data_IF_059425410941
#
_entry.id   IF_059425410941
#
_cell.length_a   1.000
_cell.length_b   1.000
_cell.length_c   1.000
_cell.angle_alpha   90.00
_cell.angle_beta   90.00
_cell.angle_gamma   90.00
#
_symmetry.space_group_name_H-M   'P 1'
#
loop_
_entity.id
_entity.type
_entity.pdbx_description
1 polymer ?
#
# COMPACT_ATOMS: atom_id res chain seq x y z
N UNK A 1 -25.25 21.35 -45.14
CA UNK A 1 -25.51 21.47 -44.11
C UNK A 1 -25.59 20.11 -43.33
N UNK A 2 -25.28 18.90 -44.06
CA UNK A 2 -25.65 17.52 -43.51
C UNK A 2 -23.96 17.18 -43.02
N UNK A 3 -23.18 17.95 -43.13
CA UNK A 3 -21.39 17.28 -42.88
C UNK A 3 -20.86 18.12 -41.88
N UNK A 4 -21.63 18.91 -41.14
CA UNK A 4 -21.12 19.71 -39.73
C UNK A 4 -21.63 18.96 -38.56
N UNK A 5 -22.95 17.77 -38.92
CA UNK A 5 -23.39 17.40 -37.52
C UNK A 5 -22.62 16.24 -37.36
N UNK A 6 -21.51 15.64 -38.36
CA UNK A 6 -20.63 14.33 -37.75
C UNK A 6 -19.73 14.84 -36.98
N UNK A 7 -18.64 16.03 -37.13
CA UNK A 7 -17.86 16.37 -36.33
C UNK A 7 -18.13 16.82 -35.14
N UNK A 8 -19.28 17.27 -34.66
CA UNK A 8 -20.12 17.64 -33.78
C UNK A 8 -20.59 17.07 -33.40
N UNK A 9 -21.41 15.46 -33.74
CA UNK A 9 -21.61 14.49 -33.28
C UNK A 9 -20.25 13.43 -32.73
N UNK A 10 -19.24 13.88 -32.99
CA UNK A 10 -18.28 12.67 -32.69
C UNK A 10 -17.70 13.76 -31.82
N UNK A 11 -17.63 15.08 -31.83
CA UNK A 11 -17.00 15.95 -29.96
C UNK A 11 -17.75 16.14 -29.02
N UNK A 12 -19.41 15.09 -29.34
CA UNK A 12 -20.28 15.10 -28.00
C UNK A 12 -19.60 13.23 -27.71
N UNK A 13 -19.19 12.48 -28.55
CA UNK A 13 -18.84 11.33 -27.91
C UNK A 13 -17.16 10.93 -27.37
N UNK A 14 -16.53 12.48 -27.52
CA UNK A 14 -15.19 12.93 -26.76
C UNK A 14 -14.80 14.04 -26.00
N UNK A 15 -16.40 14.51 -25.87
CA UNK A 15 -16.13 15.36 -24.26
C UNK A 15 -16.44 14.25 -22.81
N UNK A 16 -15.35 14.09 -21.91
CA UNK A 16 -15.83 12.80 -21.23
C UNK A 16 -17.46 13.37 -20.52
N UNK A 17 -18.41 12.32 -20.67
CA UNK A 17 -20.16 12.04 -20.25
C UNK A 17 -19.84 12.90 -19.08
N UNK A 18 -20.05 14.05 -18.03
CA UNK A 18 -20.36 14.05 -17.46
C UNK A 18 -20.77 13.07 -16.69
N UNK A 19 -19.91 13.36 -15.21
CA UNK A 19 -20.97 12.36 -14.29
C UNK A 19 -20.02 11.84 -13.06
N UNK A 20 -18.83 12.15 -12.20
CA UNK A 20 -19.03 12.16 -11.19
C UNK A 20 -20.01 12.85 -10.18
N UNK A 21 -21.04 12.03 -9.87
CA UNK A 21 -22.02 12.93 -9.23
C UNK A 21 -21.49 12.77 -7.46
N UNK A 22 -21.87 14.06 -7.01
CA UNK A 22 -21.52 14.11 -5.41
C UNK A 22 -22.96 13.91 -4.93
N UNK A 23 -22.61 12.99 -3.75
CA UNK A 23 -24.10 12.86 -2.88
C UNK A 23 -23.86 12.84 -1.78
N UNK A 24 -25.07 13.78 -1.37
CA UNK A 24 -25.00 13.86 0.15
C UNK A 24 -26.13 12.60 1.42
N UNK A 25 -25.86 11.89 1.57
CA UNK A 25 -26.76 11.16 2.32
C UNK A 25 -26.87 11.29 3.65
N UNK A 26 -28.09 12.23 3.90
CA UNK A 26 -28.43 12.81 5.22
C UNK A 26 -29.15 11.74 5.65
N UNK A 27 -28.42 11.22 7.13
CA UNK A 27 -29.42 10.58 7.85
C UNK A 27 -30.72 11.27 8.33
N UNK A 28 -31.95 10.03 7.94
CA UNK A 28 -33.09 10.64 8.39
C UNK A 28 -33.61 11.10 10.21
N UNK A 29 -32.62 10.43 10.96
CA UNK A 29 -32.37 10.75 12.35
C UNK A 29 -31.93 12.52 12.49
N UNK A 30 -31.25 12.99 11.66
CA UNK A 30 -30.87 14.50 11.81
C UNK A 30 -31.49 15.49 10.13
N UNK A 31 -32.34 15.09 10.14
CA UNK A 31 -32.88 15.34 8.55
C UNK A 31 -33.18 16.95 9.08
N UNK A 32 -33.48 17.64 10.22
CA UNK A 32 -33.28 18.98 10.57
C UNK A 32 -32.54 19.30 9.89
N UNK A 33 -31.26 19.00 9.82
CA UNK A 33 -29.95 19.58 9.02
C UNK A 33 -29.53 19.61 7.77
N UNK A 34 -31.07 19.60 7.03
CA UNK A 34 -30.99 19.59 5.54
C UNK A 34 -30.69 20.90 4.80
N UNK A 35 -31.01 21.71 5.66
CA UNK A 35 -30.53 23.20 5.11
C UNK A 35 -28.60 23.62 4.91
N UNK A 36 -28.18 22.74 5.71
CA UNK A 36 -26.81 22.98 5.92
C UNK A 36 -26.35 21.42 4.78
N UNK A 37 -27.03 20.75 4.65
CA UNK A 37 -26.18 19.55 3.82
C UNK A 37 -26.58 20.14 2.03
N UNK A 38 -27.58 20.42 2.01
CA UNK A 38 -27.66 21.60 0.91
C UNK A 38 -26.48 22.44 0.11
N UNK A 39 -26.17 23.23 1.24
CA UNK A 39 -25.43 24.29 0.97
C UNK A 39 -24.22 23.13 0.18
N UNK A 40 -23.53 22.36 1.14
CA UNK A 40 -22.38 21.50 0.65
C UNK A 40 -22.86 21.08 -0.56
N UNK A 41 -23.70 20.17 -0.74
CA UNK A 41 -24.16 19.42 -2.09
C UNK A 41 -24.09 20.78 -3.04
N UNK A 42 -24.41 21.86 -2.82
CA UNK A 42 -24.43 23.06 -3.80
C UNK A 42 -22.86 23.27 -4.53
N UNK A 43 -21.87 23.15 -3.28
CA UNK A 43 -20.64 23.67 -3.65
C UNK A 43 -20.19 22.97 -4.96
N UNK A 44 -20.29 21.25 -4.63
CA UNK A 44 -20.36 20.44 -5.70
C UNK A 44 -21.23 20.24 -6.88
N UNK A 45 -22.06 21.12 -6.98
CA UNK A 45 -23.35 20.55 -7.64
C UNK A 45 -24.15 19.24 -7.94
N UNK A 46 -24.21 19.14 -6.68
CA UNK A 46 -24.23 17.63 -5.74
C UNK A 46 -26.40 17.99 -5.72
N UNK A 47 -26.57 16.44 -5.32
CA UNK A 47 -27.54 16.42 -4.21
C UNK A 47 -27.71 15.47 -3.48
N UNK A 48 -28.44 16.34 -2.57
CA UNK A 48 -29.24 15.84 -1.47
C UNK A 48 -29.76 14.47 -1.13
N UNK A 49 -29.65 13.19 -0.39
CA UNK A 49 -30.66 11.96 -0.38
C UNK A 49 -30.69 12.12 0.73
N UNK A 50 -32.21 12.37 1.47
CA UNK A 50 -32.31 11.71 3.21
C UNK A 50 -32.68 10.38 2.89
N UNK A 51 -31.65 9.35 3.70
CA UNK A 51 -31.48 7.89 3.74
C UNK A 51 -31.47 7.64 5.17
N UNK A 52 -32.03 6.37 5.63
CA UNK A 52 -31.50 5.35 6.49
C UNK A 52 -30.12 4.52 5.68
N UNK A 53 -29.73 4.54 5.14
CA UNK A 53 -28.64 3.54 4.47
C UNK A 53 -29.28 2.00 3.75
N UNK A 54 -29.85 2.34 4.06
CA UNK A 54 -30.61 0.57 3.57
C UNK A 54 -30.36 0.14 1.88
N UNK A 55 -30.52 1.10 1.28
CA UNK A 55 -30.24 1.15 0.20
C UNK A 55 -29.01 2.20 -1.07
N UNK A 56 -28.21 1.47 -1.36
CA UNK A 56 -27.03 2.79 -2.09
C UNK A 56 -27.05 2.19 -2.98
N UNK A 57 -27.82 1.64 -3.78
CA UNK A 57 -27.45 1.25 -5.05
C UNK A 57 -27.67 1.70 -6.30
N UNK A 58 -28.22 3.23 -6.16
CA UNK A 58 -27.66 4.02 -6.80
C UNK A 58 -27.12 4.81 -7.60
N UNK A 59 -25.78 5.05 -6.45
CA UNK A 59 -24.52 5.31 -6.20
C UNK A 59 -23.22 4.51 -7.47
N UNK A 60 -22.40 4.80 -7.85
CA UNK A 60 -21.51 4.29 -8.64
C UNK A 60 -20.36 4.42 -8.55
N UNK A 61 -19.25 3.72 -9.27
CA UNK A 61 -17.85 3.72 -8.84
C UNK A 61 -17.32 4.68 -8.96
N UNK A 62 -17.64 6.16 -9.69
CA UNK A 62 -17.00 7.28 -9.71
C UNK A 62 -17.58 8.54 -9.23
N UNK A 63 -18.82 7.94 -7.94
CA UNK A 63 -18.96 8.85 -7.48
C UNK A 63 -18.44 9.57 -6.17
N UNK A 64 -18.71 10.53 -5.17
CA UNK A 64 -18.53 10.77 -4.21
C UNK A 64 -19.40 10.89 -3.29
N UNK A 65 -19.70 10.51 -1.89
CA UNK A 65 -20.84 10.46 -1.15
C UNK A 65 -20.29 10.67 0.14
N UNK A 66 -20.86 11.92 0.53
CA UNK A 66 -20.82 12.16 2.12
C UNK A 66 -21.99 11.31 2.86
N UNK A 67 -21.19 10.68 3.86
CA UNK A 67 -22.53 10.10 4.80
C UNK A 67 -22.57 10.98 5.94
N UNK A 68 -23.37 12.14 6.11
CA UNK A 68 -24.14 12.46 7.40
C UNK A 68 -25.34 12.06 8.13
N UNK A 69 -24.21 11.58 9.15
CA UNK A 69 -24.88 10.65 10.27
C UNK A 69 -25.20 11.05 11.55
N UNK A 70 -26.15 10.87 12.16
CA UNK A 70 -25.93 10.93 13.47
C UNK A 70 -25.19 10.00 14.11
N UNK A 71 -24.31 11.23 15.30
CA UNK A 71 -23.21 11.16 16.00
C UNK A 71 -23.49 9.22 17.22
N UNK A 72 -24.83 9.01 17.51
CA UNK A 72 -25.46 8.35 18.42
C UNK A 72 -25.55 6.92 17.86
N UNK A 73 -25.10 6.83 16.22
CA UNK A 73 -25.59 5.61 15.90
C UNK A 73 -23.99 4.87 15.09
N UNK A 74 -23.09 6.74 15.27
CA UNK A 74 -22.41 6.43 14.66
C UNK A 74 -21.06 5.46 15.31
N UNK A 75 -19.92 4.62 15.09
CA UNK A 75 -19.41 3.53 15.66
C UNK A 75 -18.94 3.11 14.22
N UNK A 76 -18.18 1.72 14.95
CA UNK A 76 -16.96 0.63 13.96
C UNK A 76 -18.15 -0.30 12.98
N UNK A 77 -19.08 -0.81 13.71
CA UNK A 77 -20.12 -1.57 13.30
C UNK A 77 -20.95 -1.04 12.16
N UNK A 78 -21.14 0.43 12.15
CA UNK A 78 -21.61 1.38 11.18
C UNK A 78 -20.91 1.86 9.98
N UNK A 79 -19.75 2.05 10.53
CA UNK A 79 -18.71 1.88 9.63
C UNK A 79 -18.20 1.32 8.29
N UNK A 80 -18.23 -0.17 8.63
CA UNK A 80 -18.09 -1.27 8.12
C UNK A 80 -19.57 -1.90 7.39
N UNK A 81 -20.57 -1.38 7.93
CA UNK A 81 -21.99 -1.91 7.29
C UNK A 81 -22.16 -1.01 6.19
N UNK A 82 -21.33 0.34 6.24
CA UNK A 82 -21.39 0.97 4.96
C UNK A 82 -20.66 0.30 3.62
N UNK A 83 -19.56 0.13 4.46
CA UNK A 83 -18.49 -0.50 3.52
C UNK A 83 -18.50 -1.85 2.75
N UNK A 84 -19.40 -2.97 3.26
CA UNK A 84 -20.19 -3.63 3.08
C UNK A 84 -21.34 -3.81 2.36
N UNK A 85 -21.57 -2.77 2.10
CA UNK A 85 -23.07 -2.26 1.32
C UNK A 85 -22.60 -1.70 -0.06
N UNK A 86 -21.78 -1.19 0.29
CA UNK A 86 -21.31 0.02 -0.99
C UNK A 86 -19.73 -1.70 -2.14
N UNK A 87 -19.95 -2.04 -1.11
CA UNK A 87 -19.03 -3.52 -1.98
C UNK A 87 -19.55 -4.25 -3.41
N UNK A 88 -19.91 -3.23 -4.66
CA UNK A 88 -21.00 -3.75 -4.93
C UNK A 88 -20.45 -5.05 -5.95
N UNK A 89 -18.92 -5.10 -6.20
CA UNK A 89 -18.43 -6.02 -6.91
C UNK A 89 -17.96 -7.19 -6.29
N UNK A 90 -17.97 -7.02 -5.00
CA UNK A 90 -17.67 -8.15 -3.85
C UNK A 90 -16.38 -8.14 -3.96
N UNK A 91 -15.44 -7.38 -4.51
CA UNK A 91 -13.85 -7.49 -4.29
C UNK A 91 -13.54 -6.88 -3.06
N UNK A 92 -14.05 -6.69 -2.07
CA UNK A 92 -13.54 -6.27 -0.55
C UNK A 92 -13.55 -4.48 -0.40
N UNK A 93 -13.49 -3.93 -1.26
CA UNK A 93 -13.52 -2.52 -1.22
C UNK A 93 -14.47 -1.85 -1.32
N UNK A 94 -15.54 -0.76 -0.39
CA UNK A 94 -16.74 0.07 -1.51
C UNK A 94 -16.37 0.67 -2.90
N UNK A 95 -16.93 0.94 -2.99
CA UNK A 95 -17.75 2.59 -4.21
C UNK A 95 -19.19 2.71 -3.71
N UNK A 96 -18.77 3.95 -4.20
CA UNK A 96 -18.15 4.91 -4.31
C UNK A 96 -16.72 5.67 -3.52
N UNK A 97 -15.74 6.41 -3.81
CA UNK A 97 -15.58 7.19 -2.67
C UNK A 97 -16.18 7.45 -1.90
N UNK A 98 -16.06 7.38 -0.32
CA UNK A 98 -16.80 7.92 0.43
C UNK A 98 -16.39 8.82 2.01
N UNK A 99 -16.83 9.85 2.52
CA UNK A 99 -16.60 10.45 3.65
C UNK A 99 -17.82 10.18 4.72
N UNK A 100 -17.38 10.19 5.87
CA UNK A 100 -18.41 10.16 6.90
C UNK A 100 -18.25 12.10 7.67
N UNK A 101 -19.06 12.07 8.03
CA UNK A 101 -19.48 13.12 9.08
C UNK A 101 -20.64 12.99 10.46
N UNK A 102 -20.33 12.34 11.14
CA UNK A 102 -21.10 11.92 12.82
C UNK A 102 -20.93 13.50 13.20
N UNK A 103 -22.90 14.06 13.31
CA UNK A 103 -23.18 14.65 13.58
C UNK A 103 -24.00 15.06 15.06
N UNK A 104 -24.26 15.81 15.94
CA UNK A 104 -24.84 16.13 17.01
C UNK A 104 -26.26 17.06 16.71
N UNK A 105 -25.55 18.09 16.10
CA UNK A 105 -26.58 19.46 15.69
C UNK A 105 -25.65 20.24 14.38
N UNK A 106 -26.22 21.72 14.80
CA UNK A 106 -25.58 22.55 13.90
C UNK A 106 -24.37 22.89 14.05
N UNK A 107 -23.78 22.41 14.94
CA UNK A 107 -22.14 23.16 15.29
C UNK A 107 -21.30 22.22 14.90
N UNK A 108 -21.96 21.02 14.50
CA UNK A 108 -20.97 19.91 13.88
C UNK A 108 -20.93 19.97 12.01
N UNK A 109 -21.84 20.27 11.34
CA UNK A 109 -22.02 20.63 9.97
C UNK A 109 -21.36 21.71 9.37
N UNK A 110 -21.62 22.94 10.38
CA UNK A 110 -21.78 24.26 9.89
C UNK A 110 -20.35 24.99 9.48
N UNK A 111 -19.18 24.56 10.59
CA UNK A 111 -17.73 24.49 9.87
C UNK A 111 -17.22 24.02 9.18
N UNK A 112 -18.16 23.06 8.64
CA UNK A 112 -17.59 21.93 6.99
C UNK A 112 -17.65 23.37 5.60
N UNK A 113 -19.44 23.55 6.19
CA UNK A 113 -19.20 24.66 5.24
C UNK A 113 -18.79 25.53 4.75
N UNK A 114 -18.67 26.34 5.81
CA UNK A 114 -17.58 27.62 5.83
C UNK A 114 -16.09 27.15 5.16
N UNK A 115 -15.47 25.74 5.28
CA UNK A 115 -13.98 25.57 5.25
C UNK A 115 -14.19 25.30 4.25
N UNK A 116 -15.54 24.49 2.96
CA UNK A 116 -15.09 24.50 1.66
C UNK A 116 -15.28 25.57 0.56
N UNK A 117 -16.20 26.73 1.53
CA UNK A 117 -15.94 27.77 0.60
C UNK A 117 -14.68 28.29 0.29
N UNK A 118 -13.63 28.68 1.64
CA UNK A 118 -12.86 29.00 1.48
C UNK A 118 -11.45 28.52 1.68
N UNK A 119 -11.72 27.11 1.19
CA UNK A 119 -10.70 26.34 1.57
C UNK A 119 -9.80 26.54 -0.19
N UNK A 120 -8.77 26.79 -0.47
CA UNK A 120 -7.84 26.71 -1.47
C UNK A 120 -6.58 25.87 -1.50
N UNK A 121 -6.30 24.84 -2.40
CA UNK A 121 -5.74 24.00 -2.28
C UNK A 121 -3.79 24.91 -2.30
N UNK A 122 -3.49 24.13 -1.35
CA UNK A 122 -1.74 24.97 -1.66
C UNK A 122 -0.57 23.56 -0.89
N UNK A 123 0.27 23.76 -0.72
CA UNK A 123 1.47 22.72 0.00
C UNK A 123 1.27 21.74 1.02
N UNK A 124 1.57 20.52 0.80
CA UNK A 124 1.79 19.38 2.29
C UNK A 124 3.03 19.87 2.98
N UNK A 125 2.41 19.61 4.23
CA UNK A 125 3.79 18.63 5.35
C UNK A 125 3.97 18.02 5.61
N UNK A 126 4.82 17.19 5.84
CA UNK A 126 4.57 16.03 6.37
C UNK A 126 5.85 15.59 7.92
N UNK A 127 4.83 15.48 8.75
CA UNK A 127 5.98 15.44 10.39
C UNK A 127 5.54 14.22 10.82
N UNK A 128 6.61 14.17 11.35
CA UNK A 128 7.01 13.03 12.36
C UNK A 128 7.40 13.01 13.56
N UNK A 129 6.73 11.98 14.68
CA UNK A 129 7.06 12.07 16.19
C UNK A 129 8.58 12.41 16.58
N UNK A 130 8.86 13.18 17.49
CA UNK A 130 10.37 12.86 17.88
C UNK A 130 11.43 14.18 16.80
N UNK A 131 11.15 14.81 15.52
CA UNK A 131 11.35 15.03 14.42
C UNK A 131 11.09 16.77 14.53
N UNK A 132 9.91 17.25 15.21
CA UNK A 132 9.14 18.79 14.96
C UNK A 132 9.31 18.94 15.88
N UNK A 133 9.42 20.72 16.54
CA UNK A 133 9.22 20.81 17.60
C UNK A 133 7.47 21.82 17.44
N UNK A 134 6.83 21.96 18.53
CA UNK A 134 5.28 22.37 18.69
C UNK A 134 5.56 23.57 17.55
N UNK A 135 6.04 24.94 17.62
CA UNK A 135 6.30 26.20 17.32
C UNK A 135 6.90 26.10 15.87
N UNK A 136 7.51 24.86 15.37
CA UNK A 136 7.94 24.60 14.52
C UNK A 136 6.58 24.24 13.10
N UNK A 137 6.10 23.30 13.73
CA UNK A 137 4.60 22.64 13.62
C UNK A 137 3.69 24.06 13.25
N UNK A 138 3.63 24.78 14.20
CA UNK A 138 2.42 26.28 13.87
C UNK A 138 3.31 26.72 12.42
N UNK A 139 4.49 26.98 12.60
CA UNK A 139 4.82 28.06 11.57
C UNK A 139 4.90 27.35 9.94
N UNK A 140 4.77 25.73 9.53
CA UNK A 140 4.94 25.31 9.20
C UNK A 140 3.58 24.72 8.45
N UNK A 141 2.65 24.71 9.50
CA UNK A 141 0.83 24.70 9.14
C UNK A 141 0.68 25.98 8.81
N UNK A 142 1.35 27.07 8.91
CA UNK A 142 0.52 28.38 7.92
C UNK A 142 0.06 27.95 6.64
N UNK A 143 0.98 28.30 6.07
CA UNK A 143 0.91 27.68 4.44
C UNK A 143 1.11 26.55 3.83
N UNK A 144 0.28 25.79 4.70
CA UNK A 144 -0.27 24.23 4.46
C UNK A 144 -2.11 24.19 4.10
N UNK A 145 -2.22 23.57 3.20
CA UNK A 145 -3.60 22.97 2.94
C UNK A 145 -3.55 21.73 3.38
N UNK A 146 -2.50 20.89 3.85
CA UNK A 146 -2.32 19.56 3.60
C UNK A 146 -1.30 19.47 4.71
N UNK A 147 -1.70 18.74 6.39
CA UNK A 147 -1.05 18.19 7.33
C UNK A 147 -0.93 17.42 7.38
N UNK A 148 0.16 16.06 7.22
CA UNK A 148 -0.01 14.89 7.39
C UNK A 148 1.03 14.53 8.61
N UNK A 149 0.96 13.81 9.42
CA UNK A 149 1.42 13.88 11.00
C UNK A 149 1.44 12.47 11.50
N UNK A 150 2.42 11.61 11.57
CA UNK A 150 2.47 10.51 12.46
C UNK A 150 2.95 10.77 13.76
N UNK A 151 2.45 9.81 14.87
CA UNK A 151 3.02 9.65 16.25
C UNK A 151 2.16 8.55 16.93
N UNK A 152 2.04 8.67 18.17
CA UNK A 152 1.35 7.47 18.90
C UNK A 152 -0.22 8.45 19.40
N UNK A 153 -1.29 7.47 18.30
CA UNK A 153 -2.67 7.86 18.64
C UNK A 153 -3.59 7.43 19.42
N UNK A 154 -4.32 7.86 20.25
CA UNK A 154 -5.43 7.63 20.83
C UNK A 154 -7.05 8.52 19.89
N UNK A 155 -7.79 8.43 20.50
CA UNK A 155 -9.10 9.27 20.07
C UNK A 155 -9.26 10.98 21.07
N UNK A 156 -7.94 10.80 21.53
CA UNK A 156 -7.82 12.41 22.48
C UNK A 156 -6.87 12.99 21.64
N UNK A 157 -6.25 12.58 20.81
CA UNK A 157 -5.12 13.08 20.18
C UNK A 157 -3.73 12.34 19.79
N UNK A 158 -3.10 12.74 18.91
CA UNK A 158 -1.54 12.36 18.61
C UNK A 158 -0.28 12.87 19.62
N UNK A 159 0.58 12.13 19.91
CA UNK A 159 1.57 12.18 20.61
C UNK A 159 2.87 12.56 19.60
N UNK A 160 3.54 13.16 19.66
CA UNK A 160 4.37 13.61 18.94
C UNK A 160 5.93 14.02 19.34
N UNK A 161 6.09 12.80 20.86
CA UNK A 161 7.28 13.02 21.55
C UNK A 161 7.34 14.33 22.87
N UNK A 162 7.83 15.45 21.99
CA UNK A 162 7.75 16.72 22.83
C UNK A 162 6.82 17.25 23.31
N UNK A 163 6.26 16.86 22.16
CA UNK A 163 4.48 17.38 22.45
C UNK A 163 3.04 16.92 21.99
N UNK A 164 2.39 16.92 21.36
CA UNK A 164 0.75 16.27 21.26
C UNK A 164 -0.18 17.20 20.21
N UNK A 165 -0.34 16.56 18.94
CA UNK A 165 -1.78 17.54 18.75
C UNK A 165 -2.73 17.18 19.49
N UNK A 166 -3.61 17.85 20.57
CA UNK A 166 -4.82 17.43 21.22
C UNK A 166 -5.77 18.70 21.21
N UNK A 167 -6.91 18.06 21.07
CA UNK A 167 -8.15 19.40 21.27
C UNK A 167 -7.92 21.05 21.44
N UNK A 168 -7.14 21.11 22.61
CA UNK A 168 -6.42 22.25 23.23
C UNK A 168 -5.36 22.96 22.52
N UNK A 169 -4.53 21.85 21.44
CA UNK A 169 -3.22 22.60 21.14
C UNK A 169 -3.57 22.33 19.61
N UNK A 170 -3.91 22.59 18.70
CA UNK A 170 -4.56 22.48 17.30
C UNK A 170 -3.77 23.47 16.70
N UNK A 171 -2.96 24.55 17.03
CA UNK A 171 -3.05 25.52 15.93
C UNK A 171 -3.90 26.00 15.40
N UNK A 172 -3.96 25.86 14.15
CA UNK A 172 -5.26 26.88 13.31
C UNK A 172 -5.59 25.58 12.29
N UNK A 173 -6.64 24.95 12.55
CA UNK A 173 -7.59 23.64 11.82
C UNK A 173 -7.40 24.59 10.20
N UNK A 174 -8.47 25.56 10.50
CA UNK A 174 -8.96 26.11 9.37
C UNK A 174 -7.89 25.86 8.15
N UNK A 175 -9.48 25.52 6.86
CA UNK A 175 -8.74 25.30 6.01
C UNK A 175 -7.79 24.05 5.60
N UNK A 176 -7.38 23.41 6.24
CA UNK A 176 -6.71 22.42 6.09
C UNK A 176 -7.24 21.31 6.03
N UNK A 177 -6.73 20.15 5.54
CA UNK A 177 -6.60 18.84 5.68
C UNK A 177 -5.76 18.01 6.56
N UNK A 178 -6.18 16.84 7.49
CA UNK A 178 -5.42 16.15 7.87
C UNK A 178 -5.08 14.92 7.68
N UNK A 179 -3.99 14.27 7.76
CA UNK A 179 -3.75 13.03 7.61
C UNK A 179 -3.14 12.47 8.82
N UNK A 180 -3.82 11.64 9.97
CA UNK A 180 -3.34 11.25 11.17
C UNK A 180 -3.01 9.87 11.23
N UNK A 181 -1.76 9.78 10.12
CA UNK A 181 -0.99 8.28 10.53
C UNK A 181 -0.47 7.92 11.79
N UNK A 182 -1.51 7.44 12.42
CA UNK A 182 -1.65 7.14 14.36
C UNK A 182 -2.59 6.22 14.54
N UNK A 183 -2.57 5.44 15.68
CA UNK A 183 -3.34 4.19 15.49
C UNK A 183 -4.94 4.72 16.22
N UNK A 184 -6.22 4.19 16.31
CA UNK A 184 -7.25 4.39 16.58
C UNK A 184 -7.78 5.86 17.33
N UNK A 185 -7.25 6.85 16.16
CA UNK A 185 -7.44 8.12 16.71
C UNK A 185 -9.11 8.49 15.79
N UNK A 186 -9.55 7.50 14.87
CA UNK A 186 -10.80 7.64 14.15
C UNK A 186 -11.85 6.98 15.28
N UNK A 187 -11.42 6.54 16.38
CA UNK A 187 -12.38 5.89 17.65
C UNK A 187 -13.11 7.51 17.96
N UNK A 188 -14.02 8.30 17.59
CA UNK A 188 -14.60 9.01 17.36
C UNK A 188 -15.76 8.82 18.43
N UNK A 189 -16.45 7.69 18.71
CA UNK A 189 -17.16 7.01 19.51
C UNK A 189 -16.63 6.91 20.96
N UNK A 190 -15.27 6.78 20.69
CA UNK A 190 -14.62 6.12 22.52
C UNK A 190 -14.98 7.59 23.14
N UNK A 191 -15.14 8.87 22.76
CA UNK A 191 -14.99 10.14 23.89
C UNK A 191 -15.59 11.08 22.70
N UNK A 192 -16.14 12.19 23.93
CA UNK A 192 -17.07 12.92 23.59
C UNK A 192 -16.42 14.44 23.06
N UNK A 193 -15.03 14.37 22.96
CA UNK A 193 -13.88 15.02 22.88
C UNK A 193 -12.83 14.68 21.84
N UNK A 194 -13.21 14.18 20.58
CA UNK A 194 -12.42 13.43 20.13
C UNK A 194 -11.31 14.46 19.06
N UNK A 195 -10.18 13.74 19.04
CA UNK A 195 -9.13 14.97 17.93
C UNK A 195 -9.70 15.16 16.84
N UNK A 196 -10.55 14.44 16.29
CA UNK A 196 -10.79 14.55 14.84
C UNK A 196 -12.39 15.47 14.73
N UNK A 197 -12.84 15.03 15.87
CA UNK A 197 -14.41 16.22 15.80
C UNK A 197 -13.83 17.70 16.38
N UNK A 198 -12.39 17.77 17.00
CA UNK A 198 -11.82 19.13 17.32
C UNK A 198 -11.40 19.79 16.27
N UNK A 199 -10.71 18.80 15.28
CA UNK A 199 -10.07 19.64 14.15
C UNK A 199 -11.55 20.07 13.35
N UNK A 200 -12.38 18.74 12.43
CA UNK A 200 -13.69 19.91 11.93
C UNK A 200 -14.53 21.11 12.40
N UNK A 201 -14.91 21.05 13.74
CA UNK A 201 -15.57 22.05 14.57
C UNK A 201 -14.49 23.22 14.01
N UNK A 202 -13.28 23.27 14.29
CA UNK A 202 -12.30 24.70 14.43
C UNK A 202 -11.97 24.60 12.28
N UNK A 203 -12.98 24.31 11.77
CA UNK A 203 -13.22 24.48 10.46
C UNK A 203 -11.52 23.81 9.29
N UNK A 204 -11.02 22.42 9.92
CA UNK A 204 -11.02 21.04 9.34
C UNK A 204 -11.83 20.69 8.16
N UNK A 205 -12.03 21.40 6.43
CA UNK A 205 -12.56 20.07 5.10
C UNK A 205 -12.60 18.48 5.26
N UNK A 206 -11.37 17.78 5.94
CA UNK A 206 -11.45 17.01 5.86
C UNK A 206 -10.17 16.12 6.94
N UNK A 207 -10.02 14.99 7.71
CA UNK A 207 -9.39 14.56 8.82
C UNK A 207 -9.73 13.30 8.45
N UNK A 208 -8.22 12.35 8.01
CA UNK A 208 -8.30 10.96 8.22
C UNK A 208 -7.31 10.72 8.80
N UNK A 209 -8.76 9.30 9.76
CA UNK A 209 -7.75 8.47 11.12
C UNK A 209 -7.90 7.46 10.63
N UNK A 210 -7.22 6.78 11.24
CA UNK A 210 -7.33 5.09 11.77
C UNK A 210 -8.48 4.74 12.46
N UNK A 211 -9.65 3.51 12.31
CA UNK A 211 -10.40 3.15 13.47
C UNK A 211 -9.61 1.76 13.92
N UNK A 212 -8.54 1.23 13.95
CA UNK A 212 -7.98 0.46 14.09
C UNK A 212 -6.46 0.36 14.57
N UNK A 213 -5.45 -0.39 15.36
CA UNK A 213 -4.10 -0.26 15.63
C UNK A 213 -3.08 0.27 14.11
N UNK A 214 -2.38 0.77 14.25
CA UNK A 214 -1.23 0.68 12.88
C UNK A 214 -1.83 1.69 12.42
N UNK A 215 -1.12 2.97 11.68
CA UNK A 215 -1.58 4.25 11.06
C UNK A 215 -2.90 4.05 9.79
N UNK A 216 -2.75 5.10 9.10
CA UNK A 216 -3.44 5.08 7.78
C UNK A 216 -2.63 4.97 6.67
N UNK A 217 -1.81 4.36 6.35
CA UNK A 217 -0.93 4.06 4.98
C UNK A 217 0.29 2.70 5.56
N UNK A 218 0.22 2.20 4.21
CA UNK A 218 1.65 1.39 3.82
C UNK A 218 2.05 2.21 2.54
N UNK A 219 1.82 3.25 1.93
CA UNK A 219 2.61 3.38 0.72
C UNK A 219 2.75 4.92 1.45
N UNK A 220 4.28 5.59 0.63
CA UNK A 220 5.04 6.77 1.58
C UNK A 220 4.08 7.96 1.67
N UNK A 221 4.60 8.78 2.68
CA UNK A 221 3.61 9.99 3.15
C UNK A 221 3.21 10.86 1.73
N UNK A 222 4.35 10.95 0.83
CA UNK A 222 3.92 11.94 -0.18
C UNK A 222 2.45 11.36 -0.78
N UNK A 223 2.25 10.27 -0.99
CA UNK A 223 0.99 9.57 -1.81
C UNK A 223 -0.74 10.47 -1.31
N UNK A 224 -0.09 11.06 -0.19
CA UNK A 224 -1.44 11.93 0.06
C UNK A 224 -1.27 13.41 -0.51
N UNK A 225 -0.20 13.83 -1.37
CA UNK A 225 0.24 15.13 -1.66
C UNK A 225 0.05 14.83 -3.02
N UNK A 226 -0.38 13.03 -3.85
CA UNK A 226 -0.43 13.19 -5.10
C UNK A 226 -1.27 13.97 -6.16
N UNK A 227 -1.99 14.81 -5.80
CA UNK A 227 -3.30 15.42 -6.09
C UNK A 227 -4.77 14.65 -6.47
N UNK A 228 -5.11 13.75 -5.96
CA UNK A 228 -6.24 13.12 -6.18
C UNK A 228 -6.83 13.70 -4.66
N UNK A 229 -8.49 13.02 -5.38
CA UNK A 229 -9.53 13.41 -4.10
C UNK A 229 -8.57 12.33 -2.67
N UNK A 230 -9.53 13.03 -1.51
CA UNK A 230 -9.11 12.25 -0.13
C UNK A 230 -9.76 11.02 -0.47
N UNK A 231 -10.99 10.95 -0.50
CA UNK A 231 -12.07 9.88 -0.47
C UNK A 231 -10.79 8.82 -1.14
N UNK A 232 -10.57 9.26 -2.35
CA UNK A 232 -10.00 8.31 -3.34
C UNK A 232 -8.88 7.76 -2.75
N UNK A 233 -8.06 8.78 -1.87
CA UNK A 233 -6.81 8.37 -1.29
C UNK A 233 -7.06 7.50 -0.21
N UNK A 234 -7.81 7.39 1.12
CA UNK A 234 -8.76 6.83 1.71
C UNK A 234 -9.16 5.34 1.34
N UNK A 235 -9.62 4.90 -0.35
CA UNK A 235 -10.07 4.13 -0.47
C UNK A 235 -8.62 3.11 -0.90
N UNK A 236 -7.87 3.74 -1.90
CA UNK A 236 -6.87 3.04 -2.05
C UNK A 236 -5.98 2.62 -1.17
N UNK A 237 -5.67 3.71 0.28
CA UNK A 237 -4.68 2.80 1.14
C UNK A 237 -5.63 1.72 2.14
N UNK A 238 -7.11 1.65 1.94
CA UNK A 238 -8.12 0.59 2.40
C UNK A 238 -7.57 -0.57 1.56
N UNK A 239 -7.76 -0.35 0.13
CA UNK A 239 -7.57 -1.40 -0.71
C UNK A 239 -6.04 -2.48 -0.60
N UNK A 240 -5.20 -1.35 -0.20
CA UNK A 240 -3.70 -1.81 0.35
C UNK A 240 -3.52 -2.36 1.84
N UNK A 241 -4.26 -1.67 2.65
CA UNK A 241 -4.78 -3.08 3.74
C UNK A 241 -5.40 -4.83 3.53
N UNK A 242 -6.38 -4.43 2.82
CA UNK A 242 -7.00 -5.76 2.16
C UNK A 242 -6.19 -6.38 1.77
N UNK A 243 -5.39 -5.67 1.08
CA UNK A 243 -4.43 -6.96 -0.15
C UNK A 243 -3.79 -7.74 0.81
N UNK A 244 -2.83 -7.42 2.05
CA UNK A 244 -2.41 -7.93 3.19
C UNK A 244 -3.11 -8.85 4.43
N UNK A 245 -4.52 -8.81 4.05
CA UNK A 245 -5.59 -9.73 4.80
C UNK A 245 -5.78 -9.07 6.74
N UNK A 246 -5.62 -7.13 6.04
CA UNK A 246 -6.10 -5.87 7.41
C UNK A 246 -7.44 -5.39 6.84
N UNK A 247 -8.73 -5.67 7.74
CA UNK A 247 -9.33 -4.87 7.02
C UNK A 247 -9.44 -3.34 7.00
N UNK A 248 -10.50 -3.12 6.11
CA UNK A 248 -10.56 -1.63 5.38
C UNK A 248 -10.56 -0.53 7.17
N UNK A 249 -9.48 -0.19 7.51
CA UNK A 249 -9.47 0.57 8.72
C UNK A 249 -8.94 2.03 8.75
N UNK A 250 -8.99 2.71 7.35
CA UNK A 250 -8.87 4.11 7.21
C UNK A 250 -10.15 4.71 6.95
N UNK A 251 -10.32 5.56 7.97
CA UNK A 251 -11.91 6.45 7.90
C UNK A 251 -11.32 8.06 7.51
N UNK A 252 -12.20 8.65 6.51
CA UNK A 252 -12.10 9.76 6.29
C UNK A 252 -13.17 10.61 6.94
N UNK A 253 -13.23 11.31 7.73
CA UNK A 253 -14.29 12.50 8.45
C UNK A 253 -14.34 13.64 7.46
N UNK A 254 -15.56 14.24 6.76
CA UNK A 254 -15.41 15.38 6.36
C UNK A 254 -15.47 15.18 4.71
N UNK A 255 -15.24 16.01 3.69
CA UNK A 255 -15.67 15.88 2.37
C UNK A 255 -14.54 15.03 1.87
N UNK A 256 -15.31 14.04 1.06
CA UNK A 256 -14.76 13.27 0.04
C UNK A 256 -13.43 13.64 -1.35
N UNK A 257 -14.76 14.63 -1.77
CA UNK A 257 -14.16 15.23 -2.74
C UNK A 257 -12.90 16.38 -2.94
N UNK A 258 -12.34 16.63 -1.57
CA UNK A 258 -11.90 17.53 -1.46
C UNK A 258 -10.14 17.38 -1.88
N UNK A 259 -9.39 18.06 -3.19
CA UNK A 259 -8.17 17.68 -3.26
C UNK A 259 -7.48 18.62 -3.27
N UNK A 260 -6.28 18.39 -1.55
CA UNK A 260 -5.65 19.64 -0.60
C UNK A 260 -4.73 20.15 -1.51
N UNK A 261 -4.17 19.19 -2.19
CA UNK A 261 -2.68 19.98 -3.50
C UNK A 261 -2.78 20.02 -4.52
N UNK A 262 -2.90 20.98 -5.20
CA UNK A 262 -3.17 21.17 -6.63
C UNK A 262 -2.04 20.78 -7.63
N UNK A 263 -0.85 20.61 -6.84
CA UNK A 263 0.53 20.26 -7.82
C UNK A 263 0.94 18.81 -7.37
N UNK A 264 0.66 17.74 -8.09
CA UNK A 264 1.27 16.51 -7.62
C UNK A 264 2.72 16.24 -7.71
N UNK A 265 3.36 16.71 -6.62
CA UNK A 265 4.92 16.37 -6.20
C UNK A 265 5.17 14.76 -6.13
N UNK A 266 4.26 13.77 -6.24
CA UNK A 266 3.96 12.15 -6.37
C UNK A 266 2.83 11.66 -7.59
N UNK A 267 3.36 11.17 -8.41
CA UNK A 267 3.17 10.74 -9.84
C UNK A 267 2.11 9.67 -9.08
N UNK A 268 1.44 9.30 -8.91
CA UNK A 268 0.43 8.66 -8.69
C UNK A 268 -0.05 7.84 -10.13
N UNK A 269 0.31 6.60 -10.24
CA UNK A 269 0.10 5.96 -12.12
C UNK A 269 -1.44 5.02 -12.04
N UNK A 270 -2.25 5.27 -12.88
CA UNK A 270 -3.82 4.58 -12.88
C UNK A 270 -3.42 4.18 -13.59
N UNK A 271 -3.42 2.35 -13.66
CA UNK A 271 -2.95 1.73 -15.24
C UNK A 271 -4.41 0.45 -15.18
N UNK A 272 -4.83 0.06 -16.43
CA UNK A 272 -5.74 -1.23 -16.30
C UNK A 272 -5.56 -2.67 -15.33
N UNK A 273 -6.09 -3.16 -14.32
CA UNK A 273 -5.65 -4.39 -13.50
C UNK A 273 -5.64 -5.61 -14.21
N UNK A 274 -5.02 -5.50 -15.85
CA UNK A 274 -4.34 -6.68 -16.54
C UNK A 274 -3.47 -7.02 -15.90
N UNK A 275 -3.16 -8.00 -16.42
CA UNK A 275 -1.44 -9.45 -16.17
C UNK A 275 -1.02 -9.33 -14.60
N UNK A 276 0.14 -9.29 -14.93
CA UNK A 276 0.67 -9.47 -13.75
C UNK A 276 0.68 -8.54 -12.63
N UNK A 277 0.78 -7.07 -12.75
CA UNK A 277 0.96 -6.14 -11.57
C UNK A 277 -0.91 -6.39 -10.62
N UNK A 278 -1.39 -6.71 -10.93
CA UNK A 278 -3.47 -7.44 -10.55
C UNK A 278 -3.01 -8.24 -9.18
N UNK A 279 -1.62 -9.24 -9.71
CA UNK A 279 -1.75 -9.99 -8.55
C UNK A 279 -0.52 -9.47 -7.28
N UNK A 280 -0.44 -8.66 -7.98
CA UNK A 280 1.00 -7.41 -6.98
C UNK A 280 0.27 -6.60 -6.20
N UNK A 281 -0.90 -5.61 -6.34
CA UNK A 281 -1.07 -4.39 -6.20
C UNK A 281 -2.85 -4.35 -5.96
N UNK A 282 -3.55 -4.28 -5.27
CA UNK A 282 -4.96 -4.02 -4.66
C UNK A 282 -5.50 -3.72 -6.33
N UNK A 283 -6.70 -3.98 -6.64
CA UNK A 283 -7.81 -3.51 -7.59
C UNK A 283 -8.74 -2.68 -7.02
N UNK A 284 -9.37 -1.60 -7.76
CA UNK A 284 -10.07 -0.90 -7.39
C UNK A 284 -10.93 -0.23 -8.52
N UNK A 285 -11.91 -0.64 -8.89
CA UNK A 285 -13.32 -0.15 -9.81
C UNK A 285 -12.51 -0.59 -10.95
N UNK A 286 -11.53 -1.52 -11.44
CA UNK A 286 -10.98 -2.01 -12.77
C UNK A 286 -9.60 -1.34 -13.20
N UNK A 287 -8.91 -0.74 -12.24
CA UNK A 287 -8.02 -0.28 -12.02
C UNK A 287 -6.91 -0.53 -11.21
N UNK A 288 -5.77 -0.60 -10.89
CA UNK A 288 -4.51 -0.26 -9.66
C UNK A 288 -3.91 0.78 -9.84
N UNK A 289 -3.86 1.16 -9.20
CA UNK A 289 -3.12 2.59 -8.17
C UNK A 289 -1.59 2.15 -8.31
N UNK A 290 -0.42 2.30 -8.73
CA UNK A 290 0.85 2.65 -7.94
C UNK A 290 1.70 3.86 -7.69
N UNK A 291 2.63 3.81 -6.97
CA UNK A 291 3.53 5.04 -6.90
C UNK A 291 4.59 4.58 -7.73
N UNK A 292 4.35 5.67 -8.85
CA UNK A 292 4.93 5.93 -10.01
C UNK A 292 4.89 5.08 -10.98
N UNK A 293 5.88 5.45 -11.93
CA UNK A 293 5.39 4.51 -13.61
C UNK A 293 6.12 3.22 -13.30
N UNK A 294 5.10 1.90 -13.27
CA UNK A 294 5.44 0.32 -12.72
C UNK A 294 6.27 -0.08 -13.57
N UNK A 295 7.65 0.29 -12.94
CA UNK A 295 8.78 -0.43 -13.59
C UNK A 295 9.18 -1.27 -12.36
N UNK A 296 10.25 -2.59 -13.25
CA UNK A 296 10.65 -3.49 -11.33
C UNK A 296 10.98 -2.83 -10.39
N UNK A 297 11.51 -1.44 -10.44
CA UNK A 297 11.88 -0.69 -8.61
C UNK A 297 10.44 -0.37 -8.01
N UNK A 298 9.27 0.12 -8.83
CA UNK A 298 8.03 -0.30 -8.09
C UNK A 298 6.94 -1.71 -7.55
N UNK A 299 7.64 -2.33 -8.40
CA UNK A 299 7.50 -3.73 -8.08
C UNK A 299 8.50 -4.09 -6.71
N UNK A 300 9.83 -4.02 -6.50
CA UNK A 300 10.76 -4.21 -5.29
C UNK A 300 10.32 -3.53 -4.30
N UNK A 301 9.83 -2.19 -4.04
CA UNK A 301 9.21 -1.28 -3.30
C UNK A 301 8.37 -1.81 -2.79
N UNK A 302 6.90 -1.57 -3.57
CA UNK A 302 5.72 -2.71 -2.93
C UNK A 302 5.44 -3.85 -2.25
N UNK A 303 6.73 -4.46 -3.03
CA UNK A 303 6.97 -5.94 -2.14
C UNK A 303 7.88 -5.77 -0.59
N UNK A 304 9.06 -4.93 -0.76
CA UNK A 304 9.73 -4.75 0.74
C UNK A 304 8.71 -4.18 1.78
N UNK A 305 7.59 -3.14 1.14
CA UNK A 305 6.64 -2.62 2.08
C UNK A 305 5.34 -3.97 2.14
N UNK A 306 5.13 -5.00 1.39
CA UNK A 306 3.85 -5.63 1.43
C UNK A 306 4.28 -7.17 2.17
N UNK A 307 5.47 -7.23 1.74
CA UNK A 307 6.21 -8.83 2.14
C UNK A 307 8.07 -8.67 2.74
N UNK A 308 7.87 -9.25 3.91
CA UNK A 308 9.00 -8.91 4.40
C UNK A 308 10.05 -9.30 3.22
N UNK A 309 10.99 -8.91 2.99
CA UNK A 309 12.42 -9.52 2.20
C UNK A 309 12.98 -10.57 3.21
N UNK A 310 13.00 -10.97 4.29
CA UNK A 310 12.80 -11.86 5.06
C UNK A 310 12.05 -12.88 4.78
N UNK A 311 10.80 -13.12 4.44
CA UNK A 311 9.46 -13.92 4.12
C UNK A 311 10.28 -14.86 2.41
N UNK A 312 10.65 -13.81 1.96
CA UNK A 312 11.15 -14.24 0.27
C UNK A 312 12.60 -14.87 0.62
N UNK A 313 13.42 -14.60 1.45
CA UNK A 313 14.81 -15.46 1.67
C UNK A 313 14.12 -16.35 2.65
N UNK A 314 13.38 -16.34 3.54
CA UNK A 314 13.21 -17.82 3.65
C UNK A 314 12.58 -18.35 3.20
N UNK A 315 11.67 -18.07 2.27
CA UNK A 315 11.11 -18.67 1.10
C UNK A 315 12.27 -19.49 -0.08
N UNK A 316 13.52 -18.87 -0.51
CA UNK A 316 14.37 -19.25 -1.35
C UNK A 316 15.30 -19.92 -0.80
N UNK A 317 15.70 -19.62 0.93
CA UNK A 317 17.28 -20.34 1.19
C UNK A 317 16.68 -21.09 2.36
N UNK A 318 15.94 -21.60 2.54
CA UNK A 318 15.49 -22.49 4.05
C UNK A 318 15.58 -24.09 3.21
N UNK A 319 15.53 -24.91 3.81
CA UNK A 319 16.06 -26.65 3.45
C UNK A 319 14.53 -26.69 2.43
N UNK A 320 13.72 -25.85 2.40
CA UNK A 320 12.99 -26.30 1.77
C UNK A 320 12.17 -25.80 0.70
N UNK A 321 13.10 -24.89 0.14
CA UNK A 321 13.05 -23.72 -0.92
C UNK A 321 13.62 -24.18 -1.55
N UNK A 322 13.00 -23.90 -3.19
CA UNK A 322 13.34 -24.55 -4.55
C UNK A 322 14.24 -23.95 -4.90
N UNK A 323 14.85 -22.49 -4.37
CA UNK A 323 15.99 -21.90 -5.01
C UNK A 323 17.18 -22.32 -4.16
N UNK A 324 17.02 -22.90 -3.32
CA UNK A 324 18.28 -24.01 -2.56
C UNK A 324 19.02 -24.68 -3.62
N UNK A 325 17.60 -25.82 -4.07
CA UNK A 325 18.01 -26.96 -5.18
C UNK A 325 18.38 -26.36 -6.31
N UNK A 326 17.90 -25.35 -6.51
CA UNK A 326 18.45 -24.52 -8.05
C UNK A 326 19.51 -24.08 -8.03
N UNK A 327 20.57 -23.43 -7.35
CA UNK A 327 21.61 -23.31 -6.44
C UNK A 327 22.34 -24.72 -6.98
N UNK A 328 22.31 -25.78 -6.23
CA UNK A 328 22.90 -27.03 -6.12
C UNK A 328 23.21 -27.46 -7.47
N UNK A 329 22.23 -27.32 -8.08
CA UNK A 329 22.02 -28.06 -9.90
C UNK A 329 22.47 -27.20 -10.43
N UNK A 330 22.21 -25.93 -10.62
CA UNK A 330 23.31 -25.28 -11.32
C UNK A 330 25.16 -25.38 -11.15
N UNK A 331 25.87 -25.48 -9.73
CA UNK A 331 26.42 -26.09 -9.53
C UNK A 331 27.44 -26.65 -9.77
N UNK A 332 26.64 -28.44 -9.46
CA UNK A 332 26.97 -29.42 -9.64
C UNK A 332 26.65 -29.70 -11.47
N UNK A 333 26.24 -28.61 -12.61
CA UNK A 333 26.31 -28.85 -13.69
C UNK A 333 27.62 -28.12 -14.27
N UNK A 334 28.22 -26.55 -13.37
CA UNK A 334 29.48 -26.16 -13.82
C UNK A 334 30.45 -26.63 -13.63
N UNK A 335 30.81 -27.36 -12.15
CA UNK A 335 31.67 -27.97 -11.91
C UNK A 335 31.83 -29.27 -12.40
N UNK A 336 30.38 -29.84 -12.62
CA UNK A 336 30.61 -31.32 -13.39
C UNK A 336 31.34 -31.12 -14.95
N UNK A 337 31.78 -30.11 -15.43
CA UNK A 337 32.07 -30.29 -16.79
C UNK A 337 33.31 -29.85 -16.74
N UNK A 338 33.88 -28.74 -15.79
CA UNK A 338 35.23 -28.63 -15.84
C UNK A 338 36.15 -29.35 -14.84
N UNK A 339 36.21 -30.41 -14.17
CA UNK A 339 37.09 -31.00 -13.53
C UNK A 339 38.17 -30.48 -12.75
N UNK A 340 37.55 -29.35 -12.15
CA UNK A 340 38.78 -28.43 -11.28
C UNK A 340 39.19 -29.65 -10.03
N UNK A 341 41.34 -28.83 -9.91
CA UNK A 341 41.84 -29.30 -9.02
C UNK A 341 41.56 -28.79 -7.56
N UNK A 342 41.97 -29.71 -6.30
CA UNK A 342 41.78 -29.06 -5.18
C UNK A 342 41.63 -27.95 -4.83
N UNK A 343 42.83 -27.32 -5.38
CA UNK A 343 43.06 -26.08 -4.87
C UNK A 343 42.09 -24.94 -5.26
N UNK A 344 41.56 -25.24 -6.60
CA UNK A 344 40.56 -24.40 -7.58
C UNK A 344 39.48 -24.46 -6.94
N UNK A 345 38.94 -25.44 -6.34
CA UNK A 345 37.53 -26.00 -5.41
C UNK A 345 37.66 -24.94 -4.25
N UNK A 346 39.35 -25.22 -3.09
CA UNK A 346 39.07 -24.62 -1.99
C UNK A 346 39.04 -22.90 -2.58
N UNK A 347 39.94 -22.52 -3.48
CA UNK A 347 39.12 -21.02 -3.75
C UNK A 347 38.38 -20.50 -4.11
N UNK A 348 37.56 -21.23 -4.81
CA UNK A 348 36.30 -20.87 -5.45
C UNK A 348 35.37 -20.60 -3.84
N UNK A 349 35.57 -21.72 -3.24
CA UNK A 349 35.02 -21.86 -1.95
C UNK A 349 35.21 -20.76 -0.45
N UNK A 350 36.34 -20.41 -0.74
CA UNK A 350 36.61 -19.38 0.16
C UNK A 350 36.13 -18.24 -0.27
N UNK A 351 36.33 -17.86 -1.79
CA UNK A 351 35.83 -16.66 -2.49
C UNK A 351 34.36 -16.52 -2.50
N UNK A 352 33.36 -17.22 -2.57
CA UNK A 352 32.29 -17.24 -2.58
C UNK A 352 31.57 -17.11 -0.98
N UNK A 353 32.19 -17.49 0.37
CA UNK A 353 32.64 -17.57 1.40
C UNK A 353 32.31 -16.04 1.86
N UNK A 354 33.65 -15.42 1.23
CA UNK A 354 33.92 -14.02 1.28
C UNK A 354 32.69 -13.16 1.20
N UNK A 355 32.11 -13.21 -0.08
CA UNK A 355 31.32 -12.34 -1.21
C UNK A 355 30.03 -12.93 -0.55
N UNK A 356 29.56 -13.45 0.47
CA UNK A 356 28.73 -14.06 0.68
C UNK A 356 28.21 -12.99 2.30
N UNK A 357 29.74 -13.49 2.79
CA UNK A 357 29.90 -12.60 4.01
C UNK A 357 29.69 -11.15 3.91
N UNK A 358 30.27 -10.23 2.40
CA UNK A 358 29.99 -8.90 2.12
C UNK A 358 28.88 -8.77 2.13
N UNK A 359 27.91 -9.47 1.21
CA UNK A 359 26.40 -9.24 0.68
C UNK A 359 25.84 -9.06 1.79
N UNK A 360 25.45 -9.63 3.11
CA UNK A 360 25.32 -10.37 4.09
C UNK A 360 26.08 -8.61 5.47
N UNK A 361 26.78 -8.63 4.98
CA UNK A 361 27.50 -7.25 5.49
C UNK A 361 26.93 -5.92 5.36
N UNK A 362 26.34 -5.98 3.74
CA UNK A 362 25.84 -4.58 3.06
C UNK A 362 23.95 -4.31 3.17
N UNK A 363 23.90 -6.22 3.70
CA UNK A 363 21.90 -5.58 3.70
C UNK A 363 22.12 -5.88 5.55
N UNK A 364 22.70 -5.23 6.19
CA UNK A 364 22.72 -5.76 7.81
C UNK A 364 21.97 -6.52 8.05
N UNK A 365 22.72 -7.77 8.76
CA UNK A 365 22.15 -8.89 9.41
C UNK A 365 22.29 -10.20 8.74
N UNK A 366 23.24 -11.12 8.79
CA UNK A 366 22.80 -12.78 8.65
C UNK A 366 22.84 -13.34 10.13
N UNK A 367 21.96 -14.09 10.92
CA UNK A 367 21.86 -15.33 11.67
C UNK A 367 22.91 -16.01 11.56
N UNK A 368 23.59 -16.03 12.28
CA UNK A 368 24.42 -17.02 12.31
C UNK A 368 24.31 -18.87 12.45
N UNK A 369 23.05 -19.59 11.92
CA UNK A 369 22.82 -20.45 11.90
C UNK A 369 22.93 -20.45 9.96
N UNK A 370 22.41 -19.63 9.36
CA UNK A 370 22.47 -19.11 7.88
C UNK A 370 23.79 -19.54 7.17
N UNK A 371 24.50 -18.65 8.13
CA UNK A 371 26.46 -19.11 7.97
C UNK A 371 27.06 -20.52 7.96
N UNK A 372 26.64 -21.23 8.94
CA UNK A 372 26.73 -22.17 9.67
C UNK A 372 26.08 -23.77 8.38
N UNK A 373 24.89 -23.05 7.78
CA UNK A 373 24.43 -23.94 7.11
C UNK A 373 24.88 -23.81 5.72
N UNK A 374 25.57 -23.27 5.28
CA UNK A 374 26.18 -22.72 3.73
C UNK A 374 27.67 -23.35 3.83
N UNK A 375 27.69 -23.29 5.80
CA UNK A 375 29.17 -23.89 5.70
C UNK A 375 29.30 -25.45 5.41
N UNK A 376 28.24 -26.05 5.98
CA UNK A 376 27.89 -27.64 5.92
C UNK A 376 27.78 -27.85 4.49
N UNK A 377 26.41 -26.94 3.62
CA UNK A 377 26.04 -26.80 2.28
C UNK A 377 27.70 -27.37 1.89
N UNK A 378 28.53 -26.24 1.51
CA UNK A 378 29.96 -25.92 0.84
C UNK A 378 30.71 -27.47 1.46
N UNK A 379 30.92 -28.01 2.17
CA UNK A 379 31.81 -29.15 2.55
C UNK A 379 30.86 -30.44 2.20
N UNK A 380 29.58 -31.00 2.09
CA UNK A 380 28.61 -31.42 1.60
C UNK A 380 29.32 -32.05 -0.19
N UNK A 381 29.06 -30.50 -0.54
CA UNK A 381 29.45 -30.55 -1.95
C UNK A 381 30.69 -30.90 -2.59
N UNK A 382 31.83 -30.83 -1.56
CA UNK A 382 33.18 -31.24 -1.66
C UNK A 382 33.28 -32.17 -1.74
N UNK A 383 32.62 -32.73 -0.62
CA UNK A 383 33.04 -34.47 -0.09
C UNK A 383 31.99 -35.42 -1.33
N UNK A 384 30.88 -34.53 -1.70
CA UNK A 384 30.43 -35.44 -2.78
C UNK A 384 31.03 -34.94 -4.55
N UNK A 385 31.84 -34.12 -4.82
CA UNK A 385 32.68 -34.13 -5.91
C UNK A 385 34.06 -35.12 -6.11
N UNK A 386 34.07 -35.55 -4.95
CA UNK A 386 35.16 -37.04 -4.87
C UNK A 386 34.64 -38.15 -5.41
N UNK A 387 33.14 -38.17 -5.23
CA UNK A 387 32.66 -39.85 -5.32
C UNK A 387 31.82 -39.78 -6.82
N UNK A 388 32.15 -39.76 -8.05
CA UNK A 388 31.53 -40.12 -9.16
C UNK A 388 30.60 -39.93 -8.94
N UNK A 389 29.95 -38.54 -9.74
CA UNK A 389 28.69 -37.69 -10.10
C UNK A 389 27.59 -38.25 -10.58
N UNK A 390 27.30 -39.15 -11.15
CA UNK A 390 26.13 -40.17 -11.39
C UNK A 390 25.00 -40.23 -10.23
N UNK A 391 25.55 -40.65 -8.93
CA UNK A 391 24.95 -41.40 -8.19
C UNK A 391 23.89 -39.97 -7.29
N UNK A 392 25.26 -39.17 -6.74
CA UNK A 392 24.81 -37.95 -6.30
C UNK A 392 23.53 -37.13 -6.88
N UNK A 393 23.94 -36.68 -8.55
CA UNK A 393 22.70 -36.11 -8.73
C UNK A 393 21.42 -36.87 -9.25
N UNK A 394 21.10 -37.75 -8.72
CA UNK A 394 20.13 -38.73 -8.45
C UNK A 394 19.85 -38.54 -7.19
N UNK A 395 20.75 -38.63 -6.26
CA UNK A 395 20.09 -38.67 -4.98
C UNK A 395 19.49 -36.98 -4.46
N UNK A 396 20.43 -36.03 -5.24
CA UNK A 396 20.02 -34.93 -5.16
C UNK A 396 18.81 -34.22 -5.49
N UNK A 397 18.17 -34.92 -6.43
CA UNK A 397 16.84 -34.63 -7.65
C UNK A 397 15.91 -35.52 -7.02
N UNK A 398 15.99 -36.70 -6.72
CA UNK A 398 15.22 -37.17 -6.00
C UNK A 398 14.03 -36.52 -4.75
N UNK A 399 14.22 -35.82 -3.84
CA UNK A 399 13.15 -35.01 -3.37
C UNK A 399 12.76 -33.95 -3.77
N UNK A 400 13.45 -32.96 -3.96
CA UNK A 400 12.47 -32.02 -5.02
C UNK A 400 11.74 -32.75 -6.25
N UNK A 401 11.67 -34.01 -6.88
CA UNK A 401 11.19 -34.44 -8.23
C UNK A 401 10.00 -35.06 -6.96
N UNK A 402 10.21 -35.62 -5.90
CA UNK A 402 9.07 -36.35 -4.66
C UNK A 402 7.83 -35.02 -4.52
N UNK A 403 8.64 -33.83 -4.24
CA UNK A 403 7.78 -32.90 -3.59
C UNK A 403 7.07 -32.02 -4.44
N UNK A 404 8.06 -31.74 -5.77
CA UNK A 404 7.19 -31.13 -6.95
C UNK A 404 5.96 -32.26 -7.60
N UNK A 405 6.10 -33.44 -7.63
CA UNK A 405 5.47 -34.56 -8.41
C UNK A 405 4.11 -34.43 -6.78
N UNK A 406 4.53 -34.48 -5.37
CA UNK A 406 3.47 -33.83 -4.42
C UNK A 406 2.64 -32.89 -4.35
N UNK A 407 3.59 -32.17 -4.79
CA UNK A 407 2.09 -30.40 -4.50
C UNK A 407 1.18 -30.50 -6.29
N UNK A 408 1.84 -31.46 -7.16
CA UNK A 408 1.18 -31.42 -8.78
C UNK A 408 0.41 -32.50 -8.19
N UNK A 409 0.25 -33.47 -6.90
CA UNK A 409 -0.59 -34.42 -7.10
C UNK A 409 -1.85 -34.12 -5.88
N UNK A 410 -1.26 -33.15 -4.83
CA UNK A 410 -1.85 -32.92 -3.87
C UNK A 410 -2.77 -31.79 -4.11
N UNK A 411 -2.82 -31.04 -5.49
CA UNK A 411 -3.76 -29.63 -6.15
C UNK A 411 -3.81 -28.87 -5.03
N UNK A 412 -2.67 -28.04 -4.22
CA UNK A 412 -2.55 -27.33 -3.05
C UNK A 412 -2.15 -26.11 -4.29
N UNK A 413 -2.70 -24.88 -3.82
CA UNK A 413 -2.90 -23.67 -4.17
C UNK A 413 -2.71 -23.48 -5.90
N UNK A 414 -3.85 -22.55 -6.27
CA UNK A 414 -4.22 -21.47 -6.88
C UNK A 414 -2.65 -20.71 -7.95
N UNK A 415 -2.99 -21.37 -9.19
CA UNK A 415 -1.81 -20.95 -9.89
C UNK A 415 -0.81 -20.08 -10.13
N UNK A 416 -0.87 -19.00 -9.51
CA UNK A 416 -0.29 -17.76 -9.29
C UNK A 416 1.05 -17.55 -8.61
N UNK A 417 1.27 -18.85 -7.62
CA UNK A 417 2.14 -18.20 -6.67
C UNK A 417 3.13 -19.34 -6.85
N UNK A 418 2.90 -20.65 -6.89
CA UNK A 418 4.05 -21.29 -7.33
C UNK A 418 4.85 -21.27 -8.68
N UNK A 419 3.83 -20.58 -9.74
CA UNK A 419 4.40 -20.49 -11.02
C UNK A 419 5.49 -19.67 -10.94
N UNK A 420 4.93 -18.22 -9.97
CA UNK A 420 6.00 -17.46 -9.65
C UNK A 420 7.33 -17.31 -8.56
N UNK A 421 7.00 -18.53 -7.87
CA UNK A 421 8.29 -18.66 -7.25
C UNK A 421 9.61 -19.43 -7.86
N UNK A 422 8.76 -20.45 -9.23
CA UNK A 422 9.11 -21.14 -10.39
C UNK A 422 10.12 -20.24 -10.78
N UNK A 423 9.29 -19.27 -11.51
CA UNK A 423 9.83 -17.84 -12.56
C UNK A 423 11.00 -16.81 -11.71
N UNK A 424 10.90 -17.07 -10.74
CA UNK A 424 12.32 -16.10 -10.03
C UNK A 424 13.32 -16.99 -9.68
N UNK A 425 12.69 -18.10 -9.11
CA UNK A 425 14.22 -19.01 -8.91
C UNK A 425 14.84 -19.22 -10.29
N UNK A 426 14.27 -19.29 -11.13
CA UNK A 426 14.69 -19.62 -12.90
C UNK A 426 15.11 -17.85 -13.08
N UNK A 427 14.92 -17.42 -12.70
CA UNK A 427 15.67 -16.16 -13.48
C UNK A 427 16.86 -15.77 -12.70
N UNK A 428 16.95 -15.96 -11.12
CA UNK A 428 17.78 -15.50 -10.14
C UNK A 428 19.20 -16.54 -10.56
N UNK A 429 18.42 -17.62 -10.97
CA UNK A 429 19.52 -18.70 -11.50
C UNK A 429 20.16 -18.48 -12.48
N UNK A 430 19.38 -17.76 -13.34
CA UNK A 430 20.31 -17.31 -14.82
C UNK A 430 21.38 -16.56 -14.57
N UNK A 431 20.87 -15.87 -13.86
CA UNK A 431 21.51 -14.49 -12.95
C UNK A 431 22.87 -15.06 -12.25
N UNK A 432 22.40 -15.69 -11.97
CA UNK A 432 23.77 -16.47 -10.75
C UNK A 432 24.66 -17.35 -11.62
N UNK A 433 23.93 -18.11 -12.25
CA UNK A 433 24.87 -18.80 -13.62
C UNK A 433 25.68 -18.03 -14.02
N UNK A 434 24.93 -16.56 -14.97
CA UNK A 434 26.06 -15.57 -16.11
C UNK A 434 26.65 -14.90 -14.98
N UNK A 435 26.84 -14.56 -14.01
CA UNK A 435 27.91 -13.85 -12.89
C UNK A 435 28.61 -15.15 -12.24
N UNK A 436 28.71 -16.00 -12.04
CA UNK A 436 29.18 -17.51 -12.21
C UNK A 436 30.38 -17.72 -13.18
N UNK A 437 29.75 -17.72 -14.72
CA UNK A 437 30.12 -17.86 -16.11
C UNK A 437 31.19 -16.70 -16.37
N UNK A 438 31.39 -15.35 -16.35
CA UNK A 438 31.72 -14.37 -16.64
C UNK A 438 32.98 -14.21 -15.48
N UNK A 439 32.93 -14.24 -14.28
CA UNK A 439 34.04 -14.43 -13.17
C UNK A 439 34.44 -15.90 -13.22
N UNK A 440 34.30 -16.71 -13.41
CA UNK A 440 35.38 -17.83 -14.13
C UNK A 440 35.97 -17.91 -15.28
N UNK A 441 35.76 -17.04 -16.28
CA UNK A 441 36.21 -16.54 -17.25
C UNK A 441 37.05 -15.58 -16.91
N UNK A 442 36.60 -14.46 -16.50
CA UNK A 442 38.01 -13.72 -16.04
C UNK A 442 38.93 -14.05 -15.28
N UNK A 443 38.40 -14.98 -13.87
CA UNK A 443 39.75 -15.58 -13.30
C UNK A 443 40.54 -16.34 -13.65
N UNK A 444 39.98 -17.25 -15.00
CA UNK A 444 40.64 -18.39 -15.66
C UNK A 444 41.73 -17.24 -16.99
N UNK A 445 41.38 -16.47 -17.12
CA UNK A 445 42.13 -15.40 -18.05
C UNK A 445 43.20 -14.51 -17.01
N UNK A 446 43.28 -14.00 -15.92
CA UNK A 446 43.63 -13.65 -14.80
C UNK A 446 44.89 -15.01 -14.26
N UNK A 447 44.68 -16.18 -14.17
CA UNK A 447 45.13 -17.08 -13.87
C UNK A 447 46.44 -17.65 -14.93
N UNK A 448 46.26 -17.48 -16.08
CA UNK A 448 47.05 -17.88 -16.80
C UNK A 448 47.60 -16.28 -17.69
N UNK A 449 47.52 -15.46 -16.82
CA UNK A 449 48.93 -14.49 -17.29
C UNK A 449 49.72 -14.68 -16.08
#
# INVERSE_FOLDING_TARGET
MKRIFVPLFLLILFSPMVSAHYYILLDENVSGLYPYAQVIAELHNGTVVVSNFSDLTFLSSDDYALLIVSYYQFNEHFVYSIYDRLDFDGDGIYDPAVGFLPVRGSPDIAPLMYSLREFRPDGAIFLRAGKVEYDEYLRLSENASLVWLEGHGSPFGVNMGSWGLYPSRLGNPSGKAFVLESCDVGKVWETGDSLVFALLRKGSPSVVASIDMGGVSYLPEQFWASGYPMGKLVQISNAYFMKVGVRPKVVLFGDPALVPVNSSEYLLVKSPETGFYSKIFPRINGYIYTPGEPGLRAIFRAYNNLFSVMDLWEGLFTMGGIGFIVLVIAFAVIFGHIHPGKKTLLGALVLATVSFLLLGAVMYYPPLNVSIQIVLFWTAVAVFMERKVLWGLLALLLPPMIIASGAVLLGTATPSYGGFLVFVSLLTSLIVLALLFVSCTLFGRIANL
#
